data_IF_458378680855
#
_entry.id   IF_458378680855
#
_cell.length_a   1.000
_cell.length_b   1.000
_cell.length_c   1.000
_cell.angle_alpha   90.00
_cell.angle_beta   90.00
_cell.angle_gamma   90.00
#
_symmetry.space_group_name_H-M   'P 1'
#
loop_
_entity.id
_entity.type
_entity.pdbx_description
1 polymer ?
#
# COMPACT_ATOMS: atom_id res chain seq x y z
N UNK A 1 10.94 -23.48 0.90
CA UNK A 1 9.89 -21.96 0.20
C UNK A 1 10.16 -20.64 1.33
N UNK A 2 10.76 -19.48 0.49
CA UNK A 2 10.43 -18.61 1.57
C UNK A 2 9.42 -18.01 1.43
N UNK A 3 8.85 -17.23 2.89
CA UNK A 3 7.73 -16.74 2.85
C UNK A 3 7.67 -15.26 2.38
N UNK A 4 6.60 -14.89 1.85
CA UNK A 4 6.74 -13.07 1.31
C UNK A 4 6.93 -12.39 2.46
N UNK A 5 6.96 -11.29 1.83
CA UNK A 5 7.77 -10.13 3.09
C UNK A 5 6.86 -8.89 2.86
N UNK A 6 6.33 -8.51 3.90
CA UNK A 6 5.25 -7.59 4.16
C UNK A 6 5.63 -5.79 4.38
N UNK A 7 5.57 -4.92 3.90
CA UNK A 7 6.04 -3.67 4.23
C UNK A 7 4.65 -2.95 4.04
N UNK A 8 4.27 -2.31 5.14
CA UNK A 8 3.26 -1.45 5.62
C UNK A 8 3.39 0.23 6.17
N UNK A 9 2.93 0.90 5.43
CA UNK A 9 3.79 2.20 5.99
C UNK A 9 2.59 3.39 5.87
N UNK A 10 2.26 4.17 6.68
CA UNK A 10 1.79 5.48 5.89
C UNK A 10 3.29 6.74 6.60
N UNK A 11 2.43 7.74 5.38
CA UNK A 11 3.26 8.77 5.40
C UNK A 11 2.75 9.98 5.22
N UNK A 12 3.47 11.26 5.15
CA UNK A 12 2.65 12.61 4.90
C UNK A 12 2.95 12.96 3.67
N UNK A 13 2.58 13.78 2.62
CA UNK A 13 2.83 14.30 1.41
C UNK A 13 3.85 15.47 1.63
N UNK A 14 5.14 15.96 0.96
CA UNK A 14 6.00 17.09 1.68
C UNK A 14 5.35 18.17 0.31
N UNK A 15 4.98 19.26 0.19
CA UNK A 15 4.97 19.77 -0.61
C UNK A 15 4.44 19.45 -2.00
N UNK A 16 3.74 18.33 -2.20
CA UNK A 16 3.19 17.58 -3.04
C UNK A 16 1.73 18.37 -3.92
N UNK A 17 2.10 18.41 -5.07
CA UNK A 17 1.29 18.68 -5.96
C UNK A 17 0.37 17.61 -6.77
N UNK A 18 -0.38 17.71 -7.52
CA UNK A 18 -1.00 16.78 -8.78
C UNK A 18 -0.49 16.40 -9.10
N UNK A 19 0.33 16.95 -10.28
CA UNK A 19 1.16 16.23 -11.08
C UNK A 19 2.16 15.37 -10.12
N UNK A 20 2.89 15.21 -8.67
CA UNK A 20 3.95 14.60 -8.05
C UNK A 20 2.85 12.96 -8.26
N UNK A 21 1.81 13.06 -7.39
CA UNK A 21 0.45 12.01 -7.55
C UNK A 21 0.96 11.49 -8.44
N UNK A 22 0.60 11.71 -9.67
CA UNK A 22 0.56 10.58 -11.20
C UNK A 22 1.64 10.47 -11.19
N UNK A 23 3.17 10.94 -10.94
CA UNK A 23 4.15 10.50 -11.58
C UNK A 23 4.04 9.14 -10.36
N UNK A 24 4.34 9.38 -9.03
CA UNK A 24 4.00 8.25 -8.01
C UNK A 24 3.20 7.10 -7.83
N UNK A 25 1.81 7.23 -8.57
CA UNK A 25 1.12 6.17 -8.95
C UNK A 25 1.76 5.16 -9.84
N UNK A 26 1.96 6.21 -11.03
CA UNK A 26 1.95 5.75 -12.69
C UNK A 26 3.67 4.79 -11.96
N UNK A 27 4.66 5.34 -11.85
CA UNK A 27 6.04 4.83 -11.35
C UNK A 27 5.58 3.61 -10.55
N UNK A 28 5.32 3.74 -9.52
CA UNK A 28 5.12 2.80 -8.29
C UNK A 28 3.91 1.22 -9.25
N UNK A 29 3.18 1.56 -9.96
CA UNK A 29 2.18 0.37 -10.58
C UNK A 29 3.05 -0.40 -11.97
N UNK A 30 4.18 0.60 -12.81
CA UNK A 30 4.70 0.00 -13.24
C UNK A 30 5.90 -1.26 -12.84
N UNK A 31 7.31 -0.24 -11.73
CA UNK A 31 7.94 -1.36 -11.12
C UNK A 31 7.59 -2.04 -10.21
N UNK A 32 6.46 -2.06 -9.66
CA UNK A 32 5.57 -3.47 -8.40
C UNK A 32 5.11 -4.08 -9.51
N UNK A 33 4.46 -3.93 -10.54
CA UNK A 33 4.25 -5.28 -11.79
C UNK A 33 5.55 -5.78 -12.07
N UNK A 34 5.82 -5.23 -12.56
CA UNK A 34 7.53 -5.41 -13.08
C UNK A 34 8.10 -6.50 -12.05
N UNK A 35 8.39 -6.09 -10.61
CA UNK A 35 8.62 -6.94 -9.80
C UNK A 35 8.03 -8.08 -8.81
N UNK A 36 6.86 -7.83 -9.69
CA UNK A 36 5.76 -9.18 -9.07
C UNK A 36 5.54 -8.42 -7.18
N UNK A 37 5.24 -7.21 -7.26
CA UNK A 37 4.89 -6.86 -5.92
C UNK A 37 3.46 -6.77 -6.04
N UNK A 38 2.95 -7.31 -4.93
CA UNK A 38 1.31 -6.79 -4.96
C UNK A 38 0.71 -5.88 -3.78
N UNK A 39 -0.43 -5.35 -3.54
CA UNK A 39 -0.73 -4.71 -2.25
C UNK A 39 -1.36 -3.46 -3.08
N UNK A 40 -1.20 -2.35 -2.40
CA UNK A 40 -2.32 -1.12 -2.67
C UNK A 40 -1.64 -0.03 -2.77
N UNK A 41 -1.73 1.48 -2.95
CA UNK A 41 -1.49 3.00 -2.91
C UNK A 41 -2.47 3.36 -2.89
N UNK A 42 -2.55 4.06 -1.90
CA UNK A 42 -3.65 5.27 -1.95
C UNK A 42 -3.13 6.71 -1.58
N UNK A 43 -3.88 7.56 -1.77
CA UNK A 43 -3.48 9.10 -1.04
C UNK A 43 -4.63 9.88 -1.07
N UNK A 44 -4.77 10.54 0.51
CA UNK A 44 -5.90 11.23 0.60
C UNK A 44 -5.43 12.51 0.21
N UNK A 45 -5.98 13.32 -0.43
CA UNK A 45 -5.96 14.58 -0.49
C UNK A 45 -5.94 15.57 0.44
N UNK A 46 -7.19 15.15 1.46
CA UNK A 46 -7.93 16.14 2.35
C UNK A 46 -6.74 15.96 3.82
N UNK A 47 -6.55 14.63 4.04
CA UNK A 47 -5.59 14.81 5.26
C UNK A 47 -3.94 14.23 4.39
N UNK A 48 -3.66 14.60 3.62
CA UNK A 48 -1.90 14.17 2.93
C UNK A 48 -1.27 13.32 3.44
N UNK A 49 -2.13 12.02 3.28
CA UNK A 49 -0.86 11.32 3.47
C UNK A 49 -1.46 9.71 2.74
N UNK A 50 -0.46 9.06 2.56
CA UNK A 50 -0.06 8.08 2.03
C UNK A 50 -0.18 6.85 2.71
N UNK A 51 -0.88 5.55 1.90
CA UNK A 51 -0.82 4.37 2.45
C UNK A 51 -0.56 3.79 1.81
N UNK A 52 0.38 2.78 1.66
CA UNK A 52 0.98 1.36 0.62
C UNK A 52 1.12 0.43 1.32
N UNK A 53 0.93 -0.44 0.91
CA UNK A 53 1.35 -2.33 1.21
C UNK A 53 1.80 -2.42 -0.07
N UNK A 54 3.06 -3.22 0.65
CA UNK A 54 4.19 -3.53 -0.13
C UNK A 54 4.29 -5.46 -0.07
N UNK A 55 3.67 -6.49 -0.79
CA UNK A 55 4.06 -7.81 -0.65
C UNK A 55 4.45 -8.49 -1.43
N UNK A 56 5.53 -9.00 -1.30
CA UNK A 56 6.16 -9.84 -2.55
C UNK A 56 7.77 -10.46 -2.13
N UNK A 57 8.17 -10.45 -2.75
CA UNK A 57 10.10 -11.17 -2.50
C UNK A 57 10.58 -10.11 -1.42
N UNK A 58 11.42 -11.19 -0.56
CA UNK A 58 11.78 -10.12 0.78
C UNK A 58 12.62 -8.98 -0.17
N UNK A 59 13.63 -9.48 -0.99
CA UNK A 59 14.59 -9.00 -1.31
C UNK A 59 14.49 -7.61 -2.60
N UNK A 60 13.10 -7.66 -3.22
CA UNK A 60 12.31 -7.14 -4.29
C UNK A 60 11.49 -6.09 -3.59
N UNK A 61 10.92 -6.20 -2.41
CA UNK A 61 10.20 -5.57 -1.29
C UNK A 61 11.06 -4.43 -0.56
N UNK A 62 12.40 -4.66 0.32
CA UNK A 62 12.94 -4.47 1.21
C UNK A 62 13.77 -3.14 0.33
N UNK A 63 14.40 -3.63 -0.82
CA UNK A 63 15.15 -2.90 -2.05
C UNK A 63 14.06 -1.70 -2.37
N UNK A 64 12.79 -1.58 -2.62
CA UNK A 64 12.15 -0.96 -2.96
C UNK A 64 11.49 0.36 -2.24
N UNK A 65 11.36 -0.55 -0.88
CA UNK A 65 11.29 0.41 0.53
C UNK A 65 12.84 0.92 0.55
N UNK A 66 13.72 0.59 0.83
CA UNK A 66 15.01 1.42 1.33
C UNK A 66 15.63 2.22 0.48
N UNK A 67 15.54 1.91 -0.90
CA UNK A 67 16.40 2.49 -2.26
C UNK A 67 15.35 3.60 -2.80
N UNK A 68 14.19 3.50 -2.81
CA UNK A 68 13.03 4.42 -3.22
C UNK A 68 12.67 5.13 -2.32
N UNK A 69 11.51 4.22 -1.26
CA UNK A 69 10.15 5.01 -1.07
C UNK A 69 11.12 5.99 0.19
N UNK A 70 12.07 5.43 1.08
CA UNK A 70 12.21 6.11 1.82
C UNK A 70 13.23 7.60 1.75
N UNK A 71 14.01 7.29 0.39
CA UNK A 71 14.53 8.15 -0.26
C UNK A 71 13.95 9.00 -0.92
N UNK A 72 12.82 9.15 -1.24
CA UNK A 72 11.69 10.27 -2.04
C UNK A 72 11.28 11.39 -1.22
N UNK A 73 11.50 12.70 -1.73
CA UNK A 73 11.50 13.73 -0.77
C UNK A 73 10.45 14.35 -1.15
N UNK A 74 9.31 13.43 -1.88
CA UNK A 74 7.85 13.99 -2.15
C UNK A 74 6.83 13.47 -1.16
N UNK A 75 7.77 12.65 0.08
CA UNK A 75 6.88 12.22 1.09
C UNK A 75 7.75 12.54 2.63
N UNK A 76 7.24 12.57 3.71
CA UNK A 76 7.72 12.61 5.11
C UNK A 76 7.42 11.51 6.21
N UNK A 77 7.46 11.76 7.19
CA UNK A 77 7.32 11.44 8.59
C UNK A 77 6.40 9.83 8.14
N UNK A 78 7.82 8.69 7.82
CA UNK A 78 7.11 7.19 7.43
C UNK A 78 6.88 6.76 8.91
N UNK A 79 5.70 6.37 8.70
CA UNK A 79 5.38 5.34 9.85
C UNK A 79 5.46 4.09 9.42
N UNK A 80 5.78 3.10 9.99
CA UNK A 80 5.74 2.01 9.64
C UNK A 80 4.93 1.16 10.49
N UNK A 81 3.67 0.15 9.72
CA UNK A 81 2.75 -0.54 10.48
C UNK A 81 3.52 -2.09 10.43
N UNK A 82 4.05 -2.76 9.02
CA UNK A 82 4.22 -3.81 9.36
C UNK A 82 5.96 -3.71 8.70
N UNK A 83 6.73 -4.60 8.90
CA UNK A 83 7.76 -4.95 8.59
C UNK A 83 8.41 -6.24 8.58
N UNK A 84 7.76 -7.41 8.08
CA UNK A 84 8.27 -8.90 8.71
C UNK A 84 7.67 -9.52 7.56
N UNK A 85 8.25 -10.91 7.74
CA UNK A 85 7.94 -11.94 6.19
C UNK A 85 6.25 -12.05 7.06
N UNK A 86 5.72 -12.76 6.05
CA UNK A 86 3.94 -13.50 6.29
C UNK A 86 3.81 -14.58 5.56
N UNK A 87 2.85 -15.09 6.39
CA UNK A 87 2.38 -16.53 5.71
C UNK A 87 1.12 -16.75 5.53
N UNK A 88 0.58 -15.24 5.43
CA UNK A 88 -0.75 -14.96 5.28
C UNK A 88 -0.76 -13.66 4.31
N UNK A 89 -0.23 -13.19 3.17
CA UNK A 89 -0.55 -12.33 2.46
C UNK A 89 -1.61 -11.84 2.47
N UNK A 90 -2.41 -10.47 2.66
CA UNK A 90 -3.68 -10.15 2.42
C UNK A 90 -3.63 -9.60 0.31
N UNK A 91 -2.63 -9.47 -0.19
CA UNK A 91 -3.71 -9.16 -1.60
C UNK A 91 -3.12 -10.05 -2.38
N UNK A 92 -2.45 -11.05 -1.98
CA UNK A 92 -1.96 -12.05 -3.26
C UNK A 92 -3.08 -12.78 -3.77
N UNK A 93 -4.18 -12.75 -3.40
CA UNK A 93 -5.87 -13.25 -4.01
C UNK A 93 -6.07 -12.62 -4.15
N UNK A 94 -6.55 -11.07 -4.34
CA UNK A 94 -7.43 -9.83 -4.34
C UNK A 94 -6.51 -9.69 -6.30
N UNK A 95 -5.50 -9.84 -6.15
CA UNK A 95 -5.29 -9.44 -7.72
C UNK A 95 -3.93 -9.92 -8.37
N UNK A 96 -4.02 -9.97 -9.41
CA UNK A 96 -2.61 -10.28 -9.99
C UNK A 96 -1.63 -8.91 -9.95
N UNK A 97 -2.19 -8.14 -9.82
CA UNK A 97 -1.31 -6.71 -10.24
C UNK A 97 -1.35 -6.15 -8.67
N UNK A 98 -0.38 -4.76 -8.82
CA UNK A 98 -0.24 -4.03 -7.88
C UNK A 98 -1.70 -3.03 -7.92
N UNK A 99 -2.20 -2.68 -7.23
CA UNK A 99 -3.39 -1.81 -6.85
C UNK A 99 -3.97 -0.56 -6.36
N UNK A 100 -3.77 0.58 -7.32
CA UNK A 100 -3.87 1.74 -7.34
C UNK A 100 -5.02 2.08 -6.93
N UNK A 101 -5.52 2.76 -5.59
CA UNK A 101 -6.61 3.19 -5.06
C UNK A 101 -6.97 4.52 -5.37
N UNK A 102 -8.27 4.76 -6.20
CA UNK A 102 -8.23 6.24 -6.99
C UNK A 102 -9.85 6.84 -6.57
N UNK A 103 -10.73 5.70 -6.54
CA UNK A 103 -11.78 6.18 -6.37
C UNK A 103 -12.61 5.68 -4.60
N UNK A 104 -13.94 6.22 -4.82
CA UNK A 104 -14.45 5.52 -3.31
C UNK A 104 -15.31 4.25 -3.66
N UNK A 105 -15.17 3.85 -5.14
CA UNK A 105 -15.63 2.20 -5.69
C UNK A 105 -14.08 1.67 -5.17
N UNK A 106 -13.13 2.11 -5.51
CA UNK A 106 -12.02 0.93 -5.69
C UNK A 106 -11.75 0.73 -4.06
N UNK A 107 -12.09 1.96 -3.18
CA UNK A 107 -11.73 1.50 -2.08
C UNK A 107 -12.74 0.63 -1.31
N UNK A 108 -14.35 0.64 -1.27
CA UNK A 108 -15.25 0.13 -1.04
C UNK A 108 -14.73 -1.75 -1.41
N UNK A 109 -14.37 -1.75 -2.92
CA UNK A 109 -14.07 -2.70 -3.15
C UNK A 109 -13.18 -3.58 -2.43
N UNK A 110 -11.52 -3.09 -2.13
CA UNK A 110 -11.00 -3.47 -1.05
C UNK A 110 -11.24 -3.83 0.25
N UNK A 111 -12.41 -3.04 0.60
CA UNK A 111 -12.86 -3.37 2.48
C UNK A 111 -13.63 -4.14 1.92
N UNK A 112 -14.30 -4.84 1.35
CA UNK A 112 -15.50 -5.79 1.10
C UNK A 112 -14.30 -6.58 0.80
N UNK A 113 -12.96 -7.16 0.12
CA UNK A 113 -12.62 -8.27 -0.24
C UNK A 113 -11.71 -8.34 1.55
N UNK A 114 -11.21 -7.41 2.25
CA UNK A 114 -11.01 -7.87 3.33
C UNK A 114 -11.89 -8.28 4.32
N UNK A 115 -13.22 -7.88 4.46
CA UNK A 115 -14.06 -7.97 5.11
C UNK A 115 -14.63 -9.82 4.68
N UNK A 116 -14.47 -9.74 3.71
CA UNK A 116 -14.52 -11.61 3.55
C UNK A 116 -13.95 -12.01 3.76
N UNK A 117 -12.27 -12.18 3.05
CA UNK A 117 -11.13 -12.71 3.29
C UNK A 117 -10.38 -12.78 4.75
N UNK A 118 -11.25 -12.59 5.65
CA UNK A 118 -10.22 -12.54 7.02
C UNK A 118 -9.11 -13.41 7.00
N UNK A 119 -8.30 -13.67 6.52
CA UNK A 119 -7.15 -14.74 7.23
C UNK A 119 -6.42 -14.89 7.94
N UNK A 120 -6.15 -13.50 8.21
CA UNK A 120 -5.28 -13.46 9.63
C UNK A 120 -5.88 -12.09 10.82
N UNK A 121 -5.85 -12.23 11.76
CA UNK A 121 -6.62 -10.89 12.85
C UNK A 121 -5.84 -9.74 12.84
N UNK A 122 -4.15 -10.20 12.56
CA UNK A 122 -3.07 -9.43 12.74
C UNK A 122 -2.85 -8.28 11.56
N UNK A 123 -3.10 -9.54 10.08
CA UNK A 123 -2.67 -8.51 9.22
C UNK A 123 -4.01 -7.85 8.41
N UNK A 124 -5.02 -8.70 7.90
CA UNK A 124 -6.23 -8.01 7.39
C UNK A 124 -7.35 -6.79 8.00
N UNK A 125 -7.17 -7.26 9.39
CA UNK A 125 -7.77 -6.57 10.30
C UNK A 125 -7.31 -5.37 10.80
N UNK A 126 -5.78 -5.53 10.96
CA UNK A 126 -5.12 -4.22 10.73
C UNK A 126 -4.90 -3.27 9.57
N UNK A 127 -4.83 -3.85 9.04
CA UNK A 127 -4.94 -2.99 7.50
C UNK A 127 -5.91 -2.48 7.06
N UNK A 128 -7.37 -2.78 7.41
CA UNK A 128 -8.83 -2.51 7.23
C UNK A 128 -9.17 -1.29 8.42
N UNK A 129 -8.30 -1.81 9.69
CA UNK A 129 -8.13 -0.40 10.64
C UNK A 129 -8.13 0.99 10.51
N UNK A 130 -6.63 0.58 9.71
CA UNK A 130 -6.05 1.75 9.33
C UNK A 130 -6.30 2.57 7.78
N UNK A 131 -7.32 1.59 6.88
CA UNK A 131 -7.84 1.83 5.58
C UNK A 131 -8.97 3.22 6.32
N UNK A 132 -9.62 2.58 7.33
CA UNK A 132 -10.81 3.38 7.78
C UNK A 132 -10.75 5.16 7.57
N UNK A 133 -10.24 5.64 8.04
CA UNK A 133 -9.81 7.08 7.99
C UNK A 133 -10.15 7.54 6.73
N UNK A 134 -9.66 7.01 5.78
CA UNK A 134 -9.62 6.91 3.94
C UNK A 134 -11.00 6.86 3.73
N UNK A 135 -11.94 5.93 4.24
CA UNK A 135 -12.91 5.87 3.60
C UNK A 135 -14.12 7.35 3.55
N UNK A 136 -13.79 8.25 4.64
CA UNK A 136 -14.81 9.22 4.85
C UNK A 136 -14.79 10.32 3.77
N UNK A 137 -13.12 9.92 2.97
CA UNK A 137 -12.69 11.41 2.23
C UNK A 137 -12.96 10.94 0.64
N UNK A 138 -13.34 9.60 0.26
CA UNK A 138 -13.10 9.13 -0.71
C UNK A 138 -14.69 8.84 -0.82
N UNK A 139 -15.27 8.69 -0.13
CA UNK A 139 -17.20 8.38 -0.77
C UNK A 139 -17.41 9.58 -1.47
#
# INVERSE_FOLDING_TARGET
MKLPYTICYISAGNNIEEQDIKEIFSNTEAHNNRCEIRGILLYSKETNRFFQVLEGGKEEVKNLYHEKILKDPRHKDIAEVFHKPTSKPVFFKYSSTFNLIKSGEELDAIKKYMQEHKYSRDGSDKVLRLLEPFFIFYS
#
